data_IF_350500366828
#
_entry.id   IF_350500366828
#
_cell.length_a   1.000
_cell.length_b   1.000
_cell.length_c   1.000
_cell.angle_alpha   90.00
_cell.angle_beta   90.00
_cell.angle_gamma   90.00
#
_symmetry.space_group_name_H-M   'P 1'
#
loop_
_entity.id
_entity.type
_entity.pdbx_description
1 polymer ?
#
# COMPACT_ATOMS: atom_id res chain seq x y z
N UNK A 1 -23.93 9.47 6.42
CA UNK A 1 -23.32 9.48 5.47
C UNK A 1 -22.56 10.40 5.02
N UNK A 2 -23.38 11.03 3.88
CA UNK A 2 -23.02 12.35 3.83
C UNK A 2 -22.48 13.67 4.55
N UNK A 3 -22.71 13.88 5.77
CA UNK A 3 -22.24 14.54 6.61
C UNK A 3 -21.14 14.69 6.96
N UNK A 4 -20.89 13.07 7.55
CA UNK A 4 -19.31 12.72 7.58
C UNK A 4 -18.55 12.31 6.59
N UNK A 5 -18.78 13.04 5.55
CA UNK A 5 -17.92 12.86 4.16
C UNK A 5 -17.36 14.54 4.51
N UNK A 6 -18.47 15.43 4.10
CA UNK A 6 -18.73 16.57 4.75
C UNK A 6 -17.63 17.14 5.23
N UNK A 7 -17.85 16.43 6.63
CA UNK A 7 -17.10 17.34 8.28
C UNK A 7 -15.04 16.52 7.67
N UNK A 8 -15.32 15.42 7.08
CA UNK A 8 -13.80 15.23 6.72
C UNK A 8 -13.49 15.80 5.52
N UNK A 9 -14.30 16.40 4.39
CA UNK A 9 -13.61 17.38 3.56
C UNK A 9 -13.23 18.61 4.36
N UNK A 10 -13.92 19.14 5.27
CA UNK A 10 -13.72 20.61 6.12
C UNK A 10 -12.31 20.39 7.26
N UNK A 11 -12.16 18.83 7.56
CA UNK A 11 -10.68 18.72 7.92
C UNK A 11 -9.80 18.56 7.41
N UNK A 12 -10.20 18.08 6.37
CA UNK A 12 -8.47 18.20 5.48
C UNK A 12 -8.63 19.08 4.20
N UNK A 13 -8.93 20.35 4.75
CA UNK A 13 -9.03 21.96 4.46
C UNK A 13 -7.42 22.42 4.97
N UNK A 14 -7.20 21.71 6.86
CA UNK A 14 -6.17 21.86 7.17
C UNK A 14 -4.90 21.50 6.57
N UNK A 15 -3.82 22.33 6.68
CA UNK A 15 -2.47 21.69 6.12
C UNK A 15 -2.04 20.50 6.68
N UNK A 16 -2.03 19.59 5.94
CA UNK A 16 -1.19 18.09 6.52
C UNK A 16 -0.60 18.23 8.04
N UNK A 17 0.54 19.10 8.07
CA UNK A 17 1.37 19.47 8.81
C UNK A 17 0.96 19.78 10.27
N UNK A 18 -0.27 20.15 10.18
CA UNK A 18 -1.19 20.62 11.55
C UNK A 18 -2.06 19.59 11.81
N UNK A 19 -2.48 18.27 11.04
CA UNK A 19 -3.28 17.24 11.77
C UNK A 19 -2.18 16.64 13.12
N UNK A 20 -2.83 16.65 13.79
CA UNK A 20 -2.37 16.12 15.10
C UNK A 20 -2.50 14.62 15.37
N UNK A 21 -1.79 13.67 15.27
CA UNK A 21 -1.69 12.22 15.26
C UNK A 21 -2.18 11.59 16.45
N UNK A 22 -2.06 12.84 17.75
CA UNK A 22 -2.05 11.90 19.30
C UNK A 22 -3.81 11.88 19.21
N UNK A 23 -4.78 12.71 19.31
CA UNK A 23 -6.09 12.62 19.64
C UNK A 23 -6.85 12.10 18.74
N UNK A 24 -6.55 11.80 17.38
CA UNK A 24 -6.84 10.97 16.14
C UNK A 24 -6.77 9.24 16.90
N UNK A 25 -4.99 8.73 17.17
CA UNK A 25 -5.03 7.50 17.64
C UNK A 25 -5.66 6.91 19.13
N UNK A 26 -6.52 7.87 20.21
CA UNK A 26 -6.69 7.35 20.82
C UNK A 26 -8.45 6.95 20.46
N UNK A 27 -8.77 7.66 19.66
CA UNK A 27 -10.33 7.48 18.93
C UNK A 27 -9.79 6.02 17.85
N UNK A 28 -9.11 5.74 17.26
CA UNK A 28 -8.61 4.73 16.58
C UNK A 28 -8.80 3.28 17.32
N UNK A 29 -7.88 3.71 18.56
CA UNK A 29 -7.82 2.67 19.48
C UNK A 29 -9.22 2.07 20.43
N UNK A 30 -10.72 3.29 20.08
CA UNK A 30 -11.89 2.82 20.65
C UNK A 30 -12.47 1.84 19.43
N UNK A 31 -11.89 2.88 18.01
CA UNK A 31 -13.41 2.27 17.14
C UNK A 31 -12.84 1.30 16.39
N UNK A 32 -11.06 1.04 16.37
CA UNK A 32 -10.41 -0.04 15.41
C UNK A 32 -9.73 -0.95 16.40
N UNK A 33 -10.35 -1.11 17.78
CA UNK A 33 -9.79 -2.41 18.55
C UNK A 33 -9.41 -3.51 18.01
N UNK A 34 -10.17 -3.75 17.91
CA UNK A 34 -9.68 -5.71 16.96
C UNK A 34 -8.30 -5.35 15.93
N UNK A 35 -8.39 -4.14 15.12
CA UNK A 35 -7.48 -4.09 14.22
C UNK A 35 -6.25 -3.82 14.84
N UNK A 36 -6.07 -3.36 16.06
CA UNK A 36 -5.04 -3.06 16.68
C UNK A 36 -4.24 -3.48 17.50
N UNK A 37 -5.17 -5.00 17.98
CA UNK A 37 -4.78 -5.89 18.11
C UNK A 37 -3.97 -7.32 17.25
N UNK A 38 -4.42 -6.67 15.90
CA UNK A 38 -3.73 -7.97 14.58
C UNK A 38 -2.24 -7.10 14.45
N UNK A 39 -2.41 -5.73 14.75
CA UNK A 39 -1.36 -5.07 14.39
C UNK A 39 -0.22 -5.42 15.68
N UNK A 40 -0.66 -5.26 16.48
CA UNK A 40 0.74 -5.53 17.95
C UNK A 40 1.15 -7.12 17.48
N UNK A 41 -0.18 -8.00 17.35
CA UNK A 41 0.57 -9.44 16.77
C UNK A 41 1.48 -9.50 16.00
N UNK A 42 0.74 -9.26 14.68
CA UNK A 42 1.96 -9.21 13.15
C UNK A 42 3.08 -8.29 13.86
N UNK A 43 3.57 -7.36 14.70
CA UNK A 43 4.58 -6.65 14.74
C UNK A 43 5.28 -7.38 15.56
N UNK A 44 4.69 -7.96 16.86
CA UNK A 44 5.62 -9.23 17.78
C UNK A 44 6.04 -10.17 17.33
N UNK A 45 5.24 -10.63 15.72
CA UNK A 45 5.46 -12.13 14.94
C UNK A 45 6.87 -11.97 14.14
N UNK A 46 6.82 -10.43 13.52
CA UNK A 46 7.96 -10.09 12.23
C UNK A 46 9.09 -9.75 12.81
N UNK A 47 9.11 -9.16 14.16
CA UNK A 47 10.43 -7.93 15.31
C UNK A 47 10.20 -9.52 16.10
N UNK A 48 10.78 -10.39 15.90
CA UNK A 48 10.93 -11.83 17.47
C UNK A 48 12.40 -11.21 17.97
N UNK A 49 13.26 -10.75 17.32
CA UNK A 49 14.50 -10.09 18.05
C UNK A 49 15.04 -8.89 18.27
N UNK A 50 13.67 -8.43 18.27
CA UNK A 50 13.30 -6.80 19.41
C UNK A 50 13.06 -6.79 20.62
N UNK A 51 13.23 -6.40 21.30
CA UNK A 51 13.16 -5.88 22.73
C UNK A 51 11.47 -5.34 22.91
N UNK A 52 11.00 -5.43 24.42
CA UNK A 52 9.96 -4.67 24.40
C UNK A 52 9.63 -3.40 24.15
N UNK A 53 10.78 -2.49 24.58
CA UNK A 53 10.70 -1.34 24.12
C UNK A 53 10.73 -0.63 22.74
N UNK A 54 11.39 -1.77 22.51
CA UNK A 54 11.56 -1.56 20.79
C UNK A 54 10.31 -1.56 20.18
N UNK A 55 9.43 -2.96 20.19
CA UNK A 55 8.50 -3.31 19.70
C UNK A 55 7.32 -2.43 20.21
N UNK A 56 6.88 -1.13 21.40
CA UNK A 56 6.19 -0.59 22.02
C UNK A 56 6.71 0.67 20.62
N UNK A 57 7.94 0.58 20.78
CA UNK A 57 8.09 2.13 19.76
C UNK A 57 7.41 1.86 18.54
N UNK A 58 7.74 0.58 17.69
CA UNK A 58 7.36 0.43 16.58
C UNK A 58 5.92 0.69 16.03
N UNK A 59 5.25 -0.45 17.21
CA UNK A 59 3.53 0.27 17.48
C UNK A 59 2.92 1.39 17.40
N UNK A 60 3.61 2.33 18.20
CA UNK A 60 3.19 3.80 18.84
C UNK A 60 3.19 4.52 17.39
N UNK A 61 4.93 4.30 16.57
CA UNK A 61 4.52 4.83 15.33
C UNK A 61 3.99 4.51 14.58
N UNK A 62 3.59 3.47 14.36
CA UNK A 62 2.22 2.70 13.73
C UNK A 62 0.83 3.28 13.77
N UNK A 63 0.09 3.53 14.92
CA UNK A 63 -0.41 3.95 15.56
C UNK A 63 -0.57 5.19 14.74
N UNK A 64 0.44 6.20 15.46
CA UNK A 64 0.13 7.77 15.22
C UNK A 64 0.34 7.60 13.19
N UNK A 65 0.72 7.10 12.28
CA UNK A 65 0.72 6.83 11.13
C UNK A 65 -0.39 6.18 10.73
N UNK A 66 -0.98 5.72 11.31
CA UNK A 66 -2.33 5.03 11.15
C UNK A 66 -3.66 5.72 11.33
N UNK A 67 -3.60 6.56 12.27
CA UNK A 67 -4.31 7.97 12.52
C UNK A 67 -4.33 8.96 11.35
N UNK A 68 -3.15 9.24 11.26
CA UNK A 68 -2.63 10.03 9.73
C UNK A 68 -3.12 9.51 8.23
N UNK A 69 -3.22 8.34 8.05
CA UNK A 69 -3.55 8.14 6.66
C UNK A 69 -5.05 8.29 6.58
N UNK A 70 -5.90 8.44 7.56
CA UNK A 70 -7.61 8.70 7.36
C UNK A 70 -7.54 10.47 6.43
N UNK A 71 -6.70 11.19 7.04
CA UNK A 71 -6.45 12.24 6.71
C UNK A 71 -5.42 12.76 5.33
N UNK A 72 -4.92 11.64 5.24
CA UNK A 72 -4.07 11.52 4.09
C UNK A 72 -4.54 10.86 2.78
N UNK A 73 -5.21 10.31 2.92
CA UNK A 73 -6.45 9.42 2.26
C UNK A 73 -7.23 10.34 1.53
N UNK A 74 -8.24 11.05 2.66
CA UNK A 74 -8.66 12.70 2.05
C UNK A 74 -7.96 13.56 1.21
N UNK A 75 -6.87 13.70 1.50
CA UNK A 75 -5.96 14.39 0.76
C UNK A 75 -5.58 14.38 -0.55
N UNK A 76 -5.37 12.84 -1.14
CA UNK A 76 -4.84 12.18 -2.22
C UNK A 76 -6.22 12.55 -3.07
N UNK A 77 -7.70 12.12 -2.34
CA UNK A 77 -9.05 12.34 -3.06
C UNK A 77 -9.18 13.49 -3.16
N UNK A 78 -9.16 14.55 -2.95
CA UNK A 78 -9.68 15.49 -2.53
C UNK A 78 -9.25 17.22 -3.01
N UNK A 79 -7.30 16.91 -2.62
CA UNK A 79 -6.84 18.35 -3.14
C UNK A 79 -6.32 18.37 -4.83
N UNK A 80 -6.57 19.44 -4.87
CA UNK A 80 -6.07 19.48 -6.17
C UNK A 80 -4.26 19.62 -6.35
N UNK A 81 -3.92 19.77 -7.62
CA UNK A 81 -2.37 19.14 -8.19
C UNK A 81 -1.67 20.73 -7.30
N UNK A 82 -1.93 21.72 -7.64
CA UNK A 82 -1.58 22.65 -7.00
C UNK A 82 -1.26 22.58 -5.96
N UNK A 83 -2.02 22.18 -4.80
CA UNK A 83 -2.55 22.00 -3.46
C UNK A 83 -1.23 21.16 -2.75
N UNK A 84 -1.68 19.96 -3.62
CA UNK A 84 -0.53 18.92 -3.18
C UNK A 84 1.10 19.32 -3.55
N UNK A 85 1.02 19.98 -4.25
CA UNK A 85 2.63 20.59 -4.79
C UNK A 85 3.32 21.49 -3.77
N UNK A 86 2.07 22.36 -3.45
CA UNK A 86 2.24 23.50 -2.60
C UNK A 86 2.72 23.13 -0.72
N UNK A 87 1.46 22.26 -0.17
CA UNK A 87 1.82 21.99 0.93
C UNK A 87 1.92 20.40 1.53
N UNK A 88 2.29 19.54 0.29
CA UNK A 88 3.04 18.13 0.55
C UNK A 88 4.39 18.29 -0.21
N UNK A 89 5.75 18.54 0.47
CA UNK A 89 6.60 18.26 0.10
C UNK A 89 6.75 17.02 -0.56
N UNK A 90 7.55 16.08 -1.35
CA UNK A 90 7.17 14.87 -2.12
C UNK A 90 8.49 15.17 -3.41
N UNK A 91 9.15 13.98 -2.91
CA UNK A 91 10.77 13.45 -3.98
C UNK A 91 10.70 12.14 -4.55
N UNK A 92 10.44 12.27 -5.58
CA UNK A 92 10.52 10.68 -6.32
C UNK A 92 11.55 10.56 -7.35
N UNK A 93 12.01 9.52 -7.01
CA UNK A 93 13.64 9.41 -8.04
C UNK A 93 13.53 8.31 -8.58
N UNK A 94 14.14 7.94 -9.83
CA UNK A 94 14.21 6.64 -10.72
C UNK A 94 12.66 6.63 -11.52
N UNK A 95 12.33 8.00 -11.25
CA UNK A 95 10.80 8.11 -12.46
C UNK A 95 11.22 7.54 -13.87
N UNK A 96 12.59 7.87 -14.90
CA UNK A 96 12.80 7.28 -16.15
C UNK A 96 12.56 5.76 -16.18
N UNK A 97 12.46 5.11 -15.13
CA UNK A 97 11.93 3.27 -15.47
C UNK A 97 10.53 3.04 -15.27
N UNK A 98 9.65 4.19 -15.45
CA UNK A 98 8.75 4.00 -15.71
C UNK A 98 7.92 4.97 -17.02
N UNK A 99 8.54 5.65 -17.29
CA UNK A 99 8.36 7.42 -18.18
C UNK A 99 9.13 6.77 -19.49
N UNK A 100 10.05 6.01 -19.68
CA UNK A 100 10.95 5.40 -20.69
C UNK A 100 10.90 4.08 -21.30
N UNK A 101 9.92 3.44 -20.49
CA UNK A 101 9.95 1.71 -20.71
C UNK A 101 9.53 1.44 -21.96
N UNK A 102 9.69 1.31 -23.07
CA UNK A 102 8.66 1.26 -23.89
C UNK A 102 7.87 -0.42 -23.68
N UNK A 103 8.01 -0.54 -22.68
CA UNK A 103 7.21 -2.64 -21.81
C UNK A 103 6.69 -1.69 -20.97
N UNK A 104 5.27 -2.28 -20.64
CA UNK A 104 4.74 -2.36 -19.61
C UNK A 104 5.22 -2.71 -18.94
N UNK A 105 4.65 -1.40 -17.45
CA UNK A 105 5.59 -1.73 -15.94
C UNK A 105 4.39 -2.53 -15.04
N UNK A 106 4.66 -3.59 -14.28
CA UNK A 106 3.73 -3.57 -12.88
C UNK A 106 4.56 -3.37 -11.96
N UNK A 107 4.03 -2.26 -10.99
CA UNK A 107 4.45 -1.68 -10.45
C UNK A 107 4.16 -1.88 -9.00
N UNK A 108 5.11 -2.93 -8.44
CA UNK A 108 4.28 -3.59 -6.88
C UNK A 108 4.87 -2.21 -5.52
N UNK A 109 3.74 -2.66 -5.21
CA UNK A 109 4.02 -1.62 -3.59
C UNK A 109 3.82 -2.65 -2.17
N UNK A 110 4.10 -1.87 -1.30
CA UNK A 110 3.24 -2.41 0.19
C UNK A 110 2.34 -1.58 0.69
N UNK A 111 1.21 -2.47 1.07
CA UNK A 111 0.33 -1.21 1.53
C UNK A 111 0.83 -0.68 2.52
N UNK A 112 1.89 0.29 2.51
CA UNK A 112 1.83 1.80 3.51
C UNK A 112 0.38 2.42 3.68
N UNK A 113 0.97 2.61 5.08
CA UNK A 113 -0.84 3.93 5.56
C UNK A 113 -0.45 4.68 4.97
N UNK A 114 -0.06 5.50 3.94
CA UNK A 114 -0.03 6.44 2.89
C UNK A 114 0.25 6.25 1.53
N UNK A 115 -0.72 4.94 1.22
CA UNK A 115 -0.30 4.58 -0.29
C UNK A 115 -1.71 5.01 -0.91
N UNK A 116 -2.13 5.79 -0.79
CA UNK A 116 -3.40 6.75 -1.69
C UNK A 116 -2.58 7.63 -2.22
N UNK A 117 -1.58 8.70 -1.06
CA UNK A 117 -0.86 9.56 -1.32
C UNK A 117 0.15 8.86 -2.45
N UNK A 118 1.02 7.82 -1.95
CA UNK A 118 2.03 7.29 -2.84
C UNK A 118 1.38 7.56 -4.35
N UNK A 119 0.20 6.95 -4.14
CA UNK A 119 -0.43 6.68 -5.84
C UNK A 119 -0.64 8.14 -6.48
N UNK A 120 -1.20 8.91 -5.84
CA UNK A 120 -1.57 10.51 -6.15
C UNK A 120 -0.48 11.09 -6.33
N UNK A 121 0.89 11.23 -5.67
CA UNK A 121 1.87 12.07 -6.03
C UNK A 121 2.52 10.95 -7.33
N UNK A 122 2.82 9.89 -7.80
CA UNK A 122 3.06 9.42 -8.81
C UNK A 122 2.00 9.71 -10.20
N UNK A 123 1.26 9.57 -9.43
CA UNK A 123 0.49 9.91 -10.99
C UNK A 123 0.23 11.30 -11.37
N UNK A 124 0.94 11.90 -10.45
CA UNK A 124 1.04 13.37 -11.04
C UNK A 124 2.11 13.57 -11.87
N UNK A 125 2.90 12.74 -12.11
CA UNK A 125 4.35 12.06 -12.30
C UNK A 125 4.37 11.61 -14.27
N UNK A 126 3.17 10.40 -13.78
CA UNK A 126 3.03 9.47 -14.67
C UNK A 126 2.22 9.03 -14.64
N UNK A 127 1.78 8.17 -16.50
CA UNK A 127 0.78 7.93 -16.14
C UNK A 127 0.19 6.12 -15.92
N UNK A 128 -0.55 6.24 -15.08
CA UNK A 128 -1.21 4.98 -14.13
C UNK A 128 -2.31 4.20 -14.38
N UNK A 129 -2.35 3.12 -14.30
CA UNK A 129 -3.32 2.09 -14.13
C UNK A 129 -3.53 1.47 -12.70
N UNK A 130 -4.98 1.43 -12.16
CA UNK A 130 -4.73 0.57 -10.90
C UNK A 130 -5.37 -0.14 -10.73
N UNK A 131 -5.02 -1.45 -10.35
CA UNK A 131 -5.78 -2.75 -9.76
C UNK A 131 -6.17 -2.83 -7.95
N UNK A 132 -7.65 -3.07 -8.20
CA UNK A 132 -8.00 -2.90 -6.51
C UNK A 132 -9.21 -3.51 -6.60
N UNK A 133 -10.27 -3.46 -5.40
CA UNK A 133 -10.88 -3.83 -4.88
C UNK A 133 -11.79 -3.34 -4.48
N UNK A 134 -13.25 -3.83 -5.11
CA UNK A 134 -14.58 -3.02 -5.10
C UNK A 134 -14.79 -2.88 -3.38
N UNK A 135 -15.43 -1.85 -3.18
CA UNK A 135 -15.80 -1.58 -1.91
C UNK A 135 -17.50 -2.04 -1.36
N UNK A 136 -17.59 -2.70 -0.55
CA UNK A 136 -18.63 -3.37 -0.43
C UNK A 136 -20.09 -2.58 -0.30
N UNK A 137 -19.90 -1.33 0.06
CA UNK A 137 -21.09 -0.19 -0.06
C UNK A 137 -20.58 0.43 -1.17
N UNK A 138 -22.01 0.27 -2.14
CA UNK A 138 -22.18 0.95 -3.52
C UNK A 138 -21.55 2.78 -3.42
N UNK A 139 -21.91 3.54 -2.63
CA UNK A 139 -21.69 4.71 -2.24
C UNK A 139 -20.47 5.28 -1.46
N UNK A 140 -19.65 4.36 -0.83
CA UNK A 140 -18.40 4.55 -0.28
C UNK A 140 -17.30 4.32 -2.00
N UNK A 141 -18.01 2.87 -2.48
CA UNK A 141 -17.42 2.83 -4.20
C UNK A 141 -16.66 3.45 -4.75
N UNK A 142 -18.07 4.65 -5.22
CA UNK A 142 -18.30 5.84 -5.69
C UNK A 142 -17.21 7.01 -5.41
N UNK A 143 -17.29 7.02 -4.23
CA UNK A 143 -16.31 8.17 -3.60
C UNK A 143 -14.62 7.53 -4.21
N UNK A 144 -14.61 6.53 -3.41
CA UNK A 144 -13.09 5.46 -3.54
C UNK A 144 -12.64 5.62 -4.93
N UNK A 145 -13.50 5.38 -5.85
CA UNK A 145 -13.16 5.37 -7.69
C UNK A 145 -12.82 6.79 -7.94
N UNK A 146 -13.89 7.70 -7.40
CA UNK A 146 -13.87 9.07 -7.92
C UNK A 146 -12.31 9.83 -7.37
N UNK A 147 -12.10 9.43 -6.33
CA UNK A 147 -10.53 9.82 -5.67
C UNK A 147 -9.72 9.37 -6.18
N UNK A 148 -9.58 7.84 -6.65
CA UNK A 148 -8.34 7.15 -7.47
C UNK A 148 -8.32 7.62 -8.73
N UNK A 149 -9.48 8.16 -9.77
CA UNK A 149 -9.17 8.50 -10.49
C UNK A 149 -8.11 10.26 -10.89
N UNK A 150 -7.47 10.79 -9.73
CA UNK A 150 -7.11 11.64 -9.84
C UNK A 150 -5.39 11.22 -9.95
N UNK A 151 -5.76 9.87 -9.32
CA UNK A 151 -4.67 9.53 -9.38
C UNK A 151 -4.12 8.46 -10.63
N UNK A 152 -5.35 7.80 -10.87
CA UNK A 152 -5.10 6.75 -12.29
C UNK A 152 -5.71 7.20 -13.08
N UNK A 153 -5.28 7.02 -14.38
CA UNK A 153 -6.36 6.90 -15.61
C UNK A 153 -7.53 5.86 -15.10
N UNK A 154 -7.35 4.85 -15.14
CA UNK A 154 -8.16 3.79 -15.02
C UNK A 154 -8.31 2.90 -14.15
N UNK A 155 -8.76 2.51 -13.49
CA UNK A 155 -9.19 0.84 -12.27
C UNK A 155 -9.95 0.03 -13.25
N UNK A 156 -9.09 -1.42 -12.43
CA UNK A 156 -9.68 -2.92 -12.44
C UNK A 156 -9.84 -2.97 -11.22
N UNK A 157 -10.49 -4.25 -11.37
CA UNK A 157 -10.93 -5.30 -9.95
C UNK A 157 -10.04 -6.44 -10.53
N UNK A 158 -9.88 -7.14 -9.12
CA UNK A 158 -9.18 -8.44 -9.14
C UNK A 158 -9.54 -9.14 -10.34
N UNK A 159 -10.20 -9.70 -10.76
CA UNK A 159 -11.57 -9.65 -10.99
C UNK A 159 -11.42 -9.91 -12.96
N UNK A 160 -11.02 -8.54 -13.27
CA UNK A 160 -10.88 -7.87 -14.28
C UNK A 160 -9.37 -8.36 -14.62
N UNK A 161 -8.96 -9.91 -15.05
CA UNK A 161 -7.51 -9.52 -15.20
C UNK A 161 -7.05 -9.80 -16.56
N UNK A 162 -8.39 -9.81 -17.62
CA UNK A 162 -7.69 -9.55 -18.75
C UNK A 162 -7.59 -8.30 -19.20
N UNK A 163 -8.05 -7.19 -18.57
CA UNK A 163 -8.35 -5.74 -18.43
C UNK A 163 -6.83 -5.50 -18.51
N UNK A 164 -6.03 -5.55 -17.28
CA UNK A 164 -4.82 -5.38 -16.80
C UNK A 164 -3.69 -5.68 -17.41
N UNK A 165 -4.06 -7.09 -17.86
CA UNK A 165 -3.01 -7.86 -18.71
C UNK A 165 -3.10 -7.25 -20.23
N UNK A 166 -4.28 -6.51 -20.67
CA UNK A 166 -4.24 -5.64 -22.33
C UNK A 166 -3.30 -4.20 -21.76
N UNK A 167 -3.50 -3.47 -20.61
CA UNK A 167 -3.02 -2.54 -20.39
C UNK A 167 -1.39 -2.63 -20.09
N UNK A 168 -0.67 -3.87 -19.62
CA UNK A 168 0.50 -4.02 -19.64
C UNK A 168 0.96 -4.50 -21.18
N UNK A 169 0.63 -5.44 -21.66
CA UNK A 169 0.54 -5.29 -23.09
C UNK A 169 0.52 -3.86 -23.75
N UNK A 170 -0.14 -2.77 -23.59
CA UNK A 170 -0.02 -1.89 -24.12
C UNK A 170 1.00 -0.77 -23.78
N UNK A 171 2.02 -1.17 -22.94
CA UNK A 171 2.94 -0.57 -22.42
C UNK A 171 2.33 0.33 -21.30
N UNK A 172 1.64 0.12 -20.94
CA UNK A 172 0.91 0.70 -19.26
C UNK A 172 1.41 0.43 -18.13
N UNK A 173 1.47 1.34 -17.22
CA UNK A 173 1.98 1.34 -15.92
C UNK A 173 0.82 0.99 -14.88
N UNK A 174 0.89 -0.14 -14.29
CA UNK A 174 -0.21 -0.63 -13.55
C UNK A 174 0.62 -0.87 -12.66
N UNK A 175 -0.17 -0.02 -11.38
CA UNK A 175 -0.23 -0.68 -9.55
C UNK A 175 -0.80 -1.72 -9.47
N UNK A 176 0.20 -2.65 -8.31
CA UNK A 176 -0.66 -3.69 -8.09
C UNK A 176 -0.04 -3.91 -6.71
N UNK A 177 -0.78 -4.18 -5.45
CA UNK A 177 0.18 -4.51 -4.30
C UNK A 177 -0.69 -5.96 -4.13
N UNK A 178 0.10 -6.64 -3.59
CA UNK A 178 0.49 -8.78 -3.01
C UNK A 178 0.58 -8.85 -1.93
N UNK A 179 1.32 -7.98 -1.34
CA UNK A 179 1.60 -8.35 0.36
C UNK A 179 0.39 -8.77 1.56
N UNK A 180 -1.02 -8.85 1.09
CA UNK A 180 -1.86 -9.26 2.01
C UNK A 180 -2.09 -10.87 1.38
N UNK A 181 -3.05 -11.14 2.51
CA UNK A 181 -3.30 -12.83 2.57
C UNK A 181 -4.47 -12.79 1.71
N UNK A 182 -4.21 -13.72 0.73
CA UNK A 182 -5.58 -13.71 -0.37
C UNK A 182 -5.90 -15.25 -0.83
N UNK A 183 -5.42 -16.10 0.64
CA UNK A 183 -5.67 -17.32 0.68
C UNK A 183 -4.56 -18.32 -0.03
N UNK A 184 -5.08 -19.29 0.21
CA UNK A 184 -3.75 -20.66 -0.35
C UNK A 184 -3.82 -20.64 -1.92
N UNK A 185 -4.98 -20.84 -2.83
CA UNK A 185 -5.03 -20.49 -4.27
C UNK A 185 -4.61 -19.41 -4.73
N UNK A 186 -3.83 -19.82 -5.29
CA UNK A 186 -2.88 -19.05 -7.01
C UNK A 186 -1.47 -18.76 -5.55
N UNK A 187 -1.33 -19.10 -5.07
CA UNK A 187 -0.25 -18.82 -3.84
C UNK A 187 0.99 -19.56 -3.77
N UNK A 188 2.28 -19.17 -3.87
CA UNK A 188 3.28 -19.87 -3.13
C UNK A 188 3.38 -19.73 -1.63
N UNK A 189 4.14 -20.87 -0.87
CA UNK A 189 4.60 -20.58 0.44
C UNK A 189 5.95 -20.29 0.41
N UNK A 190 5.61 -18.79 1.04
CA UNK A 190 7.44 -18.05 0.75
C UNK A 190 7.65 -17.75 2.36
N UNK A 191 9.23 -17.40 2.63
CA UNK A 191 9.70 -16.73 3.68
C UNK A 191 9.18 -15.32 3.62
N UNK A 192 8.75 -14.37 4.79
CA UNK A 192 8.62 -13.18 5.01
C UNK A 192 8.89 -13.03 6.87
N UNK A 193 9.36 -12.26 6.90
CA UNK A 193 9.71 -12.09 8.24
C UNK A 193 10.10 -13.37 8.94
N UNK A 194 10.76 -14.22 7.95
CA UNK A 194 11.44 -15.76 8.41
C UNK A 194 9.97 -16.80 8.80
N UNK A 195 8.74 -16.23 8.38
CA UNK A 195 7.71 -17.11 8.77
C UNK A 195 7.07 -17.84 7.63
N UNK A 196 7.16 -18.85 7.23
CA UNK A 196 6.41 -19.46 6.17
C UNK A 196 5.04 -18.96 5.80
N UNK A 197 4.73 -18.15 4.83
CA UNK A 197 3.50 -17.06 4.57
C UNK A 197 3.37 -17.42 3.18
N UNK A 198 1.39 -17.68 2.85
CA UNK A 198 0.82 -17.71 1.36
C UNK A 198 0.98 -16.82 0.82
N UNK A 199 1.83 -16.41 -0.28
CA UNK A 199 1.95 -14.89 -1.28
C UNK A 199 1.59 -15.27 -2.51
N UNK A 200 0.59 -14.51 -3.18
CA UNK A 200 0.07 -14.72 -4.24
C UNK A 200 1.46 -14.49 -5.77
N UNK A 201 1.47 -15.58 -6.84
CA UNK A 201 1.96 -15.92 -8.05
C UNK A 201 1.61 -14.77 -8.90
N UNK A 202 0.67 -13.66 -8.46
CA UNK A 202 0.49 -12.97 -9.81
C UNK A 202 1.29 -12.06 -10.43
N UNK A 203 2.36 -11.65 -9.98
CA UNK A 203 3.55 -10.85 -10.55
C UNK A 203 4.00 -11.68 -11.68
N UNK A 204 4.58 -13.10 -10.85
CA UNK A 204 5.14 -14.02 -12.18
C UNK A 204 4.32 -13.91 -12.96
N UNK A 205 2.96 -14.70 -12.95
CA UNK A 205 2.48 -15.05 -13.89
C UNK A 205 1.58 -13.85 -15.09
N UNK A 206 1.38 -12.42 -14.86
CA UNK A 206 1.43 -10.99 -15.52
C UNK A 206 2.80 -11.03 -16.56
N UNK A 207 3.95 -11.27 -15.94
CA UNK A 207 5.76 -11.51 -16.85
C UNK A 207 5.31 -12.56 -17.61
N UNK A 208 5.38 -13.70 -17.26
CA UNK A 208 5.10 -14.96 -18.51
C UNK A 208 4.44 -14.30 -19.40
N UNK A 209 2.96 -13.37 -19.15
CA UNK A 209 2.11 -13.48 -20.03
C UNK A 209 1.89 -12.38 -21.35
N UNK A 210 2.83 -11.15 -20.59
CA UNK A 210 2.85 -9.86 -21.04
C UNK A 210 4.20 -9.68 -21.72
N UNK A 211 5.43 -10.12 -20.78
CA UNK A 211 6.59 -9.87 -20.74
C UNK A 211 7.06 -8.23 -20.07
N UNK A 212 6.27 -7.51 -19.03
CA UNK A 212 6.18 -6.60 -18.18
C UNK A 212 7.47 -6.63 -17.56
N UNK A 213 8.27 -5.61 -17.59
CA UNK A 213 8.90 -5.35 -16.01
C UNK A 213 8.09 -5.45 -14.71
N UNK A 214 8.92 -5.53 -13.72
CA UNK A 214 8.66 -5.35 -12.46
C UNK A 214 9.35 -4.61 -11.61
N UNK A 215 9.11 -3.16 -11.43
CA UNK A 215 9.15 -1.87 -10.65
C UNK A 215 8.43 -1.84 -9.41
N UNK A 216 8.91 -2.28 -8.10
CA UNK A 216 8.90 -2.04 -6.93
C UNK A 216 8.78 -0.26 -6.42
N UNK A 217 8.00 0.23 -6.24
CA UNK A 217 7.65 1.34 -5.41
C UNK A 217 7.67 1.31 -3.55
N UNK A 218 9.33 1.63 -3.62
CA UNK A 218 9.47 1.83 -2.11
C UNK A 218 8.90 3.57 -1.87
N UNK A 219 8.10 3.76 -0.66
CA UNK A 219 7.74 4.97 -0.05
C UNK A 219 7.63 4.99 1.40
N UNK A 220 8.42 6.40 2.08
CA UNK A 220 8.06 6.62 3.46
C UNK A 220 8.25 7.99 3.65
N UNK A 221 7.88 8.41 4.72
CA UNK A 221 7.69 9.78 5.14
C UNK A 221 9.43 10.38 6.16
N UNK A 222 10.12 11.28 5.44
CA UNK A 222 11.36 11.46 6.10
C UNK A 222 11.35 12.90 6.15
N UNK A 223 11.86 13.62 7.44
CA UNK A 223 11.88 14.93 7.85
C UNK A 223 10.07 15.94 7.54
N UNK A 224 8.39 14.83 6.91
CA UNK A 224 7.85 15.49 6.56
C UNK A 224 7.49 15.68 5.37
N UNK A 225 8.85 14.97 4.67
CA UNK A 225 8.66 15.25 2.80
C UNK A 225 8.63 13.10 2.30
N UNK A 226 7.06 13.09 1.80
CA UNK A 226 7.06 11.97 1.01
C UNK A 226 8.30 12.03 0.58
N UNK A 227 9.01 10.41 0.14
CA UNK A 227 9.92 10.03 -0.41
C UNK A 227 9.48 8.71 -0.92
N UNK A 228 9.56 8.91 -2.35
CA UNK A 228 9.10 7.63 -3.38
C UNK A 228 10.37 7.22 -4.21
N UNK A 229 10.74 5.77 -3.97
CA UNK A 229 11.89 5.38 -5.03
C UNK A 229 11.29 4.32 -5.44
N UNK A 230 11.29 4.47 -7.40
CA UNK A 230 11.17 3.35 -7.56
C UNK A 230 12.34 2.28 -8.06
N UNK A 231 12.33 0.98 -8.52
CA UNK A 231 13.38 0.20 -8.51
C UNK A 231 13.29 -0.91 -8.98
N UNK A 232 13.73 -1.11 -10.24
CA UNK A 232 13.56 -2.59 -11.01
C UNK A 232 13.80 -3.71 -10.34
N UNK A 233 12.72 -4.46 -10.11
CA UNK A 233 12.92 -5.87 -9.63
C UNK A 233 13.71 -6.89 -10.99
N UNK A 234 15.08 -7.28 -10.59
CA UNK A 234 15.73 -8.07 -12.02
C UNK A 234 14.98 -9.69 -11.96
N UNK A 235 14.81 -9.67 -13.30
CA UNK A 235 14.41 -11.13 -13.82
C UNK A 235 15.42 -12.05 -13.36
N UNK A 236 15.06 -12.95 -12.98
CA UNK A 236 16.35 -14.26 -12.39
C UNK A 236 15.96 -15.28 -13.58
N UNK A 237 16.73 -14.94 -14.68
CA UNK A 237 16.30 -15.73 -16.41
C UNK A 237 15.14 -15.06 -17.45
N UNK A 238 13.60 -14.93 -16.66
CA UNK A 238 12.95 -14.65 -17.39
C UNK A 238 11.83 -14.01 -16.69
N UNK A 239 12.11 -13.63 -15.53
CA UNK A 239 10.83 -13.31 -14.64
C UNK A 239 11.38 -12.96 -12.95
N UNK A 240 11.12 -11.91 -12.22
CA UNK A 240 11.33 -11.36 -11.39
C UNK A 240 10.23 -12.70 -10.30
N UNK A 241 11.33 -13.09 -9.56
CA UNK A 241 10.32 -14.22 -8.77
C UNK A 241 9.35 -13.37 -7.86
N UNK A 242 8.08 -14.44 -6.99
CA UNK A 242 7.68 -14.17 -5.89
C UNK A 242 8.53 -13.84 -4.87
N UNK A 243 9.23 -14.49 -4.65
CA UNK A 243 10.42 -14.50 -3.40
C UNK A 243 11.24 -13.34 -3.39
N UNK A 244 11.57 -13.07 -4.64
CA UNK A 244 12.43 -11.48 -4.40
C UNK A 244 11.91 -10.34 -4.50
N UNK A 245 10.30 -10.36 -4.77
CA UNK A 245 9.89 -9.33 -4.47
C UNK A 245 9.02 -9.44 -3.24
N UNK A 246 8.44 -10.50 -2.41
CA UNK A 246 8.48 -10.36 -1.17
C UNK A 246 9.79 -10.09 -0.23
N UNK A 247 11.16 -10.64 -0.88
CA UNK A 247 12.11 -9.93 0.32
C UNK A 247 12.31 -8.45 0.30
N UNK A 248 11.97 -7.86 -1.02
CA UNK A 248 11.89 -6.14 -1.51
C UNK A 248 10.91 -5.64 -0.54
N UNK A 249 9.79 -6.27 -0.65
CA UNK A 249 8.57 -5.57 0.17
C UNK A 249 9.10 -5.72 1.74
N UNK A 250 9.93 -7.08 2.53
CA UNK A 250 10.15 -6.83 3.61
C UNK A 250 10.65 -6.26 4.15
N UNK A 251 12.38 -6.03 3.04
CA UNK A 251 13.49 -5.43 3.60
C UNK A 251 13.05 -3.48 4.11
N UNK A 252 12.07 -3.47 2.64
CA UNK A 252 11.40 -1.61 2.99
C UNK A 252 10.35 -1.93 3.80
N UNK A 253 9.49 -3.12 4.76
CA UNK A 253 9.02 -2.47 5.84
C UNK A 253 9.91 -2.46 7.16
N UNK A 254 10.90 -3.51 6.92
CA UNK A 254 12.08 -3.20 8.09
C UNK A 254 12.44 -2.09 7.71
N UNK A 255 13.14 -1.04 7.17
CA UNK A 255 13.56 0.15 7.13
C UNK A 255 12.48 1.04 7.76
N UNK A 256 11.26 1.09 7.41
CA UNK A 256 10.60 2.00 8.10
C UNK A 256 9.15 1.37 8.75
N UNK A 257 9.22 0.61 9.94
CA UNK A 257 8.60 -0.43 10.46
C UNK A 257 6.57 0.46 10.73
N UNK A 258 6.86 1.29 10.99
CA UNK A 258 5.98 2.27 11.45
C UNK A 258 4.50 2.63 10.51
N UNK A 259 5.06 2.80 9.23
CA UNK A 259 4.29 2.75 8.15
C UNK A 259 3.92 2.30 7.42
N UNK A 260 3.79 0.66 7.81
CA UNK A 260 3.48 -0.58 7.17
C UNK A 260 1.80 -0.79 7.72
N UNK A 261 1.10 -1.30 6.66
CA UNK A 261 -0.57 -1.96 7.44
C UNK A 261 -0.47 -2.94 8.21
N UNK A 262 0.12 -3.16 9.22
CA UNK A 262 0.00 -4.38 10.35
C UNK A 262 -1.55 -4.80 10.17
N UNK A 263 -2.56 -4.06 10.25
CA UNK A 263 -3.95 -4.27 10.45
C UNK A 263 -4.72 -4.74 10.10
N UNK A 264 -4.08 -6.32 8.96
CA UNK A 264 -4.66 -6.94 7.89
C UNK A 264 -3.78 -8.23 8.82
N UNK A 265 -4.61 -9.14 8.36
CA UNK A 265 -4.39 -10.85 8.94
C UNK A 265 -3.55 -11.21 7.90
N UNK A 266 -2.28 -11.14 7.71
CA UNK A 266 -1.45 -11.53 6.68
C UNK A 266 -0.78 -13.38 6.61
N UNK A 267 -0.94 -13.20 7.92
CA UNK A 267 -0.47 -14.76 8.15
C UNK A 267 -1.75 -15.51 8.20
N UNK A 268 -2.82 -15.30 8.01
CA UNK A 268 -4.14 -15.72 8.35
C UNK A 268 -4.54 -17.38 7.64
N UNK A 269 -3.87 -17.17 6.34
CA UNK A 269 -3.79 -18.74 6.41
C UNK A 269 -2.94 -19.86 6.46
N UNK A 270 -1.66 -19.08 6.70
CA UNK A 270 0.00 -19.78 7.16
C UNK A 270 -0.46 -20.73 8.48
N UNK A 271 -0.62 -19.52 9.51
CA UNK A 271 -0.70 -19.98 10.72
C UNK A 271 -2.53 -20.19 11.32
N UNK A 272 -3.67 -20.01 10.65
CA UNK A 272 -4.96 -20.39 10.90
C UNK A 272 -5.38 -18.99 11.99
N UNK A 273 -6.45 -19.09 11.44
CA UNK A 273 -7.96 -18.21 12.32
C UNK A 273 -7.29 -18.03 13.49
N UNK A 274 -6.85 -19.04 14.71
CA UNK A 274 -6.70 -19.08 16.06
C UNK A 274 -5.82 -18.23 16.72
N UNK A 275 -4.50 -18.43 15.23
CA UNK A 275 -3.69 -17.31 15.59
C UNK A 275 -3.92 -15.98 15.57
N UNK A 276 -5.45 -15.29 15.42
CA UNK A 276 -6.17 -13.83 15.69
C UNK A 276 -7.36 -13.94 16.77
N UNK A 277 -7.53 -14.64 17.10
CA UNK A 277 -8.48 -15.04 17.89
C UNK A 277 -9.16 -14.14 19.20
N UNK A 278 -7.99 -13.69 19.42
CA UNK A 278 -8.13 -12.62 20.58
C UNK A 278 -8.05 -11.17 20.24
N UNK A 279 -8.13 -11.39 18.57
CA UNK A 279 -8.29 -10.13 17.83
C UNK A 279 -9.55 -9.82 17.48
N UNK A 280 -10.52 -10.64 17.38
CA UNK A 280 -11.98 -10.51 17.09
C UNK A 280 -12.55 -9.61 17.64
#
# INVERSE_FOLDING_TARGET
MSIIIFLWKLIIRIPRRFHGAKPFSFLLKIFLFNRIKVAKKNIKLCFKEMNKQELKGIFKKNLEAASLSIFDMGIAWFWNDARIKKELPSKTTNLELINNSSQGNLIIFKHSLHLELDARILGMQAELYGVGREHNSPYMHKIIDSGRKRAVKDTATKKETLRFIKWLKKGKNVLYAIDQDYGIKHSKKINFFGIPTYTITTAERLQEITNCNVVFLDSWFEEGVLRINLEEIPKNNVIASTEMISQRIESSIRRNPGEYLWHHKRFKSSLGKEFYKDAR
#
